data_IF_385959166299
#
_entry.id   IF_385959166299
#
_cell.length_a   1.000
_cell.length_b   1.000
_cell.length_c   1.000
_cell.angle_alpha   90.00
_cell.angle_beta   90.00
_cell.angle_gamma   90.00
#
_symmetry.space_group_name_H-M   'P 1'
#
loop_
_entity.id
_entity.type
_entity.pdbx_description
1 polymer ?
#
# COMPACT_ATOMS: atom_id res chain seq x y z
N UNK A 1 2.78 21.28 1.62
CA UNK A 1 2.03 20.07 2.61
C UNK A 1 1.18 20.54 3.02
N UNK A 2 0.25 20.34 2.96
CA UNK A 2 -0.93 20.13 4.07
C UNK A 2 -0.46 19.47 5.33
N UNK A 3 -0.77 19.85 6.33
CA UNK A 3 -0.44 19.62 8.08
C UNK A 3 -1.77 18.31 8.60
N UNK A 4 -0.77 17.57 7.57
CA UNK A 4 -1.59 15.93 8.16
C UNK A 4 -1.48 15.63 9.56
N UNK A 5 -2.62 15.56 10.23
CA UNK A 5 -2.58 15.12 11.75
C UNK A 5 -2.51 12.96 11.70
N UNK A 6 -2.13 12.80 12.77
CA UNK A 6 -2.08 11.33 13.21
C UNK A 6 -3.48 10.79 12.13
N UNK A 7 -4.36 11.55 13.08
CA UNK A 7 -6.03 11.21 12.37
C UNK A 7 -5.78 10.59 11.41
N UNK A 8 -5.25 11.69 10.34
CA UNK A 8 -5.40 11.84 8.91
C UNK A 8 -4.65 10.76 8.26
N UNK A 9 -3.07 10.26 8.97
CA UNK A 9 -2.39 8.98 8.79
C UNK A 9 -3.14 8.05 8.65
N UNK A 10 -3.83 7.83 9.94
CA UNK A 10 -4.69 6.42 10.04
C UNK A 10 -5.95 6.48 9.21
N UNK A 11 -6.59 7.39 8.33
CA UNK A 11 -7.36 7.52 7.49
C UNK A 11 -6.71 7.28 6.25
N UNK A 12 -5.50 7.71 6.00
CA UNK A 12 -4.70 7.38 5.08
C UNK A 12 -4.29 5.67 4.81
N UNK A 13 -3.61 5.34 5.47
CA UNK A 13 -3.81 3.90 5.92
C UNK A 13 -4.54 2.79 5.61
N UNK A 14 -5.77 3.29 6.24
CA UNK A 14 -7.13 2.48 5.98
C UNK A 14 -7.06 2.47 4.51
N UNK A 15 -6.72 3.23 3.50
CA UNK A 15 -6.98 3.33 2.11
C UNK A 15 -5.87 2.73 1.34
N UNK A 16 -5.18 2.30 2.36
CA UNK A 16 -4.00 0.53 1.63
C UNK A 16 -4.86 -0.47 1.58
N UNK A 17 -6.16 -0.36 2.09
CA UNK A 17 -7.13 -1.79 1.87
C UNK A 17 -8.26 -1.87 1.23
N UNK A 18 -8.48 -0.57 0.48
CA UNK A 18 -9.84 -0.51 -0.58
C UNK A 18 -9.20 -1.43 -1.77
N UNK A 19 -9.96 -1.45 -2.87
CA UNK A 19 -9.96 -2.54 -4.07
C UNK A 19 -9.58 -1.18 -5.23
N UNK A 20 -8.56 -0.50 -5.48
CA UNK A 20 -8.77 0.41 -6.58
C UNK A 20 -8.06 -0.50 -7.63
N UNK A 21 -8.19 -0.16 -8.97
CA UNK A 21 -8.24 -1.25 -9.87
C UNK A 21 -7.50 -0.47 -11.18
N UNK A 22 -7.23 -1.29 -12.34
CA UNK A 22 -7.11 -0.31 -13.35
C UNK A 22 -7.53 0.60 -14.24
N UNK A 23 -8.55 0.31 -14.09
CA UNK A 23 -10.16 1.53 -14.46
C UNK A 23 -9.91 2.71 -13.65
N UNK A 24 -9.79 2.41 -12.56
CA UNK A 24 -9.49 3.63 -11.62
C UNK A 24 -8.65 4.35 -12.03
N UNK A 25 -7.44 4.14 -12.49
CA UNK A 25 -6.35 4.90 -12.83
C UNK A 25 -6.44 5.32 -13.95
N UNK A 26 -7.50 5.03 -15.28
CA UNK A 26 -7.64 5.35 -16.67
C UNK A 26 -8.62 6.45 -16.49
N UNK A 27 -9.59 6.64 -15.42
CA UNK A 27 -10.42 7.48 -15.04
C UNK A 27 -9.84 8.61 -13.97
N UNK A 28 -8.60 8.63 -13.59
CA UNK A 28 -7.46 9.46 -12.70
C UNK A 28 -8.08 9.75 -11.79
N UNK A 29 -8.66 8.23 -11.09
CA UNK A 29 -9.98 8.57 -9.83
C UNK A 29 -9.12 9.15 -8.68
N UNK A 30 -10.14 10.16 -7.98
CA UNK A 30 -9.69 11.22 -6.65
C UNK A 30 -9.43 10.21 -5.65
N UNK A 31 -8.40 10.08 -4.85
CA UNK A 31 -7.95 9.08 -3.71
C UNK A 31 -8.45 10.67 -2.31
N UNK A 32 -8.96 9.98 -1.84
CA UNK A 32 -9.71 10.72 -0.05
C UNK A 32 -9.82 10.23 0.61
N UNK A 33 -8.98 10.84 1.76
CA UNK A 33 -8.87 10.07 3.10
C UNK A 33 -10.13 10.91 4.00
N UNK A 34 -10.47 10.23 5.52
CA UNK A 34 -11.06 11.53 6.24
C UNK A 34 -12.76 10.35 6.02
N UNK A 35 -13.63 10.82 7.23
CA UNK A 35 -14.76 10.13 7.23
C UNK A 35 -15.76 11.19 7.23
N UNK A 36 -17.12 10.63 6.91
CA UNK A 36 -18.58 11.42 7.60
C UNK A 36 -18.15 13.36 6.67
N UNK A 37 -18.41 13.44 5.76
CA UNK A 37 -18.37 14.60 5.05
C UNK A 37 -17.40 15.45 4.94
N UNK A 38 -16.02 15.06 5.53
CA UNK A 38 -14.74 15.68 6.03
C UNK A 38 -13.85 15.07 5.13
N UNK A 39 -14.26 14.67 3.98
CA UNK A 39 -13.36 13.61 3.29
C UNK A 39 -12.48 14.96 1.95
N UNK A 40 -11.28 14.60 3.22
CA UNK A 40 -9.63 15.52 2.23
C UNK A 40 -9.44 14.98 0.97
N UNK A 41 -9.04 15.57 0.07
CA UNK A 41 -8.16 15.21 -1.15
C UNK A 41 -6.87 14.40 -0.42
N UNK A 42 -6.45 13.55 -1.02
CA UNK A 42 -4.84 13.10 -1.01
C UNK A 42 -4.27 13.25 -2.64
N UNK A 43 -4.97 13.18 -3.43
CA UNK A 43 -4.39 12.85 -4.84
C UNK A 43 -5.50 12.58 -5.85
N UNK A 44 -4.65 11.68 -7.10
CA UNK A 44 -5.13 11.28 -7.99
C UNK A 44 -4.49 9.98 -8.64
N UNK A 45 -4.99 8.98 -8.45
CA UNK A 45 -4.88 7.30 -8.79
C UNK A 45 -3.72 7.53 -10.01
N UNK A 46 -2.40 7.10 -9.48
CA UNK A 46 -1.50 7.12 -10.97
C UNK A 46 -0.91 5.71 -11.36
N UNK A 47 -0.93 4.56 -10.25
CA UNK A 47 -0.83 2.86 -10.40
C UNK A 47 -1.44 2.26 -9.56
N UNK A 48 -1.56 1.41 -10.15
CA UNK A 48 -2.20 0.03 -9.11
C UNK A 48 -1.47 -0.59 -9.18
N UNK A 49 -0.34 -1.54 -8.30
CA UNK A 49 0.28 -2.99 -8.43
C UNK A 49 -0.49 -3.80 -7.97
N UNK A 50 -0.92 -5.13 -8.11
CA UNK A 50 -1.42 -6.70 -7.47
C UNK A 50 -0.34 -7.41 -8.00
N UNK A 51 0.68 -7.72 -7.43
CA UNK A 51 1.54 -9.05 -7.89
C UNK A 51 1.44 -9.96 -6.93
N UNK A 52 0.10 -10.94 -7.32
CA UNK A 52 0.13 -12.44 -6.61
C UNK A 52 1.23 -13.21 -6.43
N UNK A 53 2.46 -12.90 -7.36
CA UNK A 53 3.25 -13.41 -7.09
C UNK A 53 4.61 -13.23 -5.62
N UNK A 54 4.15 -12.10 -5.28
CA UNK A 54 5.03 -11.53 -4.43
C UNK A 54 4.09 -11.03 -3.48
N UNK A 55 3.38 -10.98 -3.32
CA UNK A 55 2.18 -10.76 -2.60
C UNK A 55 2.04 -8.78 -2.53
N UNK A 56 3.11 -8.26 -3.42
CA UNK A 56 2.53 -6.42 -3.32
C UNK A 56 1.59 -6.34 -4.01
N UNK A 57 0.83 -5.62 -3.18
CA UNK A 57 0.03 -4.66 -3.54
C UNK A 57 0.10 -3.39 -3.14
N UNK A 58 0.18 -2.49 -4.01
CA UNK A 58 0.28 -0.88 -3.68
C UNK A 58 -0.26 0.05 -4.46
N UNK A 59 -1.16 1.29 -4.15
CA UNK A 59 -1.30 2.48 -5.08
C UNK A 59 0.16 3.98 -4.89
N UNK A 60 -0.11 3.90 -6.26
CA UNK A 60 0.87 4.97 -6.87
C UNK A 60 -0.13 6.40 -6.81
N UNK A 61 -0.03 7.35 -5.75
CA UNK A 61 -1.38 8.90 -5.92
C UNK A 61 -0.33 9.81 -6.47
N UNK A 62 -0.99 10.45 -7.18
CA UNK A 62 -0.07 12.09 -7.42
C UNK A 62 -0.83 13.01 -6.49
N UNK A 63 0.00 13.74 -5.68
CA UNK A 63 -0.55 14.53 -4.59
C UNK A 63 0.06 16.15 -5.27
N UNK A 64 0.79 16.19 -6.48
CA UNK A 64 0.64 17.16 -7.09
C UNK A 64 1.98 17.19 -7.88
N UNK A 65 2.33 18.25 -8.72
CA UNK A 65 2.49 18.09 -10.23
C UNK A 65 4.06 17.11 -9.97
N UNK A 66 4.54 17.39 -9.06
CA UNK A 66 6.30 16.73 -8.27
C UNK A 66 6.50 15.62 -7.25
N UNK A 67 5.59 15.72 -6.32
CA UNK A 67 4.75 14.77 -4.95
C UNK A 67 3.73 13.42 -5.89
N UNK A 68 4.40 12.21 -4.97
CA UNK A 68 3.89 11.22 -4.93
C UNK A 68 3.57 10.74 -3.34
N UNK A 69 2.45 9.93 -3.45
CA UNK A 69 2.53 8.88 -2.35
C UNK A 69 1.85 8.05 -2.75
N UNK A 70 3.18 7.15 -2.17
CA UNK A 70 2.77 5.29 -1.93
C UNK A 70 1.87 4.94 -1.41
N UNK A 71 0.71 4.02 -1.25
CA UNK A 71 0.27 3.03 -0.33
C UNK A 71 0.30 1.53 -0.72
N UNK A 72 1.03 1.30 0.91
CA UNK A 72 1.39 -0.34 0.77
C UNK A 72 0.41 -0.70 1.28
N UNK A 73 -0.34 -1.78 1.02
CA UNK A 73 -1.36 -2.79 1.79
C UNK A 73 -0.28 -3.22 2.50
N UNK A 74 -0.79 -3.79 3.78
CA UNK A 74 0.23 -4.82 4.80
C UNK A 74 -0.42 -6.38 4.64
N UNK A 75 -0.14 -7.01 5.06
CA UNK A 75 -0.44 -8.24 5.34
C UNK A 75 -2.00 -8.91 5.39
N UNK A 76 -2.49 -9.51 4.58
CA UNK A 76 -4.09 -10.36 4.33
C UNK A 76 -4.06 -10.76 5.71
N UNK A 77 -5.48 -11.43 6.87
CA UNK A 77 -5.29 -11.80 7.73
C UNK A 77 -5.54 -13.25 7.25
N UNK A 78 -4.73 -14.57 7.87
CA UNK A 78 -5.14 -15.63 7.54
C UNK A 78 -6.53 -16.22 7.25
N UNK A 79 -6.29 -16.94 5.91
CA UNK A 79 -7.91 -17.34 5.65
C UNK A 79 -8.17 -16.83 4.39
N UNK A 80 -7.73 -15.70 4.03
CA UNK A 80 -8.27 -14.64 3.19
C UNK A 80 -6.99 -14.84 1.88
N UNK A 81 -8.19 -13.79 0.62
CA UNK A 81 -7.12 -14.14 -0.47
C UNK A 81 -5.53 -13.35 -0.59
N UNK A 82 -4.85 -14.54 -0.53
CA UNK A 82 -3.53 -13.88 -0.98
C UNK A 82 -2.93 -14.26 0.57
N UNK A 83 -3.51 -14.14 1.52
CA UNK A 83 -2.56 -14.52 3.36
C UNK A 83 -1.82 -15.55 2.94
N UNK A 84 -1.34 -16.55 2.17
CA UNK A 84 -0.48 -17.46 2.50
C UNK A 84 1.08 -16.67 2.10
N UNK A 85 0.79 -15.57 0.76
CA UNK A 85 2.04 -15.17 0.35
C UNK A 85 2.42 -13.92 1.17
N UNK A 86 2.00 -13.83 1.76
CA UNK A 86 1.75 -12.16 2.85
C UNK A 86 2.14 -13.10 4.25
N UNK A 87 1.83 -14.45 4.96
CA UNK A 87 2.61 -14.46 5.70
C UNK A 87 3.87 -15.28 5.84
N UNK A 88 3.37 -16.41 4.98
CA UNK A 88 4.50 -17.65 4.80
C UNK A 88 5.81 -17.21 4.02
N UNK A 89 5.89 -15.86 3.07
CA UNK A 89 6.81 -15.89 2.11
C UNK A 89 7.69 -14.66 2.51
N UNK A 90 6.58 -13.25 3.32
CA UNK A 90 6.66 -12.33 3.87
C UNK A 90 7.41 -11.85 5.44
N UNK A 91 5.96 -12.37 5.88
CA UNK A 91 5.58 -12.53 7.34
C UNK A 91 6.83 -13.19 8.43
N UNK A 92 6.41 -14.41 8.23
CA UNK A 92 7.40 -15.52 8.59
C UNK A 92 9.37 -15.54 8.83
N UNK A 93 9.61 -15.61 7.08
CA UNK A 93 10.76 -15.15 6.92
C UNK A 93 11.41 -13.78 7.61
N UNK A 94 10.26 -12.81 7.50
CA UNK A 94 10.99 -11.26 8.32
C UNK A 94 11.29 -11.72 9.58
N UNK A 95 10.18 -12.41 10.13
CA UNK A 95 10.26 -12.63 12.12
C UNK A 95 11.88 -13.48 12.40
N UNK A 96 11.78 -14.27 11.60
CA UNK A 96 12.93 -15.19 11.56
C UNK A 96 14.38 -14.51 11.27
N UNK A 97 14.79 -13.77 10.94
CA UNK A 97 15.44 -12.57 10.27
C UNK A 97 15.71 -11.60 11.41
N UNK A 98 15.09 -11.25 11.96
CA UNK A 98 14.81 -10.41 13.18
C UNK A 98 15.31 -11.00 14.34
N UNK A 99 14.82 -12.04 14.67
CA UNK A 99 15.02 -12.85 15.94
C UNK A 99 16.27 -13.24 15.55
N UNK A 100 17.08 -13.78 14.77
CA UNK A 100 18.35 -14.17 14.37
C UNK A 100 18.99 -13.03 13.92
N UNK A 101 18.66 -11.81 13.90
CA UNK A 101 19.63 -10.53 13.27
C UNK A 101 20.19 -10.85 12.08
N UNK A 102 19.20 -11.49 11.36
CA UNK A 102 19.44 -11.88 9.50
C UNK A 102 19.37 -10.13 8.70
N UNK A 103 20.01 -10.27 8.22
CA UNK A 103 19.61 -9.02 7.31
C UNK A 103 19.10 -9.14 5.99
N UNK A 104 18.50 -7.98 5.16
CA UNK A 104 17.79 -8.64 3.85
C UNK A 104 16.40 -8.20 3.28
N UNK A 105 16.08 -8.25 2.38
CA UNK A 105 14.36 -7.56 2.39
C UNK A 105 13.56 -9.21 1.92
N UNK A 106 12.30 -8.80 2.34
CA UNK A 106 11.13 -9.90 1.42
C UNK A 106 10.87 -10.03 0.37
N UNK A 107 9.82 -10.85 -0.66
CA UNK A 107 10.12 -10.74 -2.12
C UNK A 107 9.33 -9.82 -2.45
N UNK A 108 8.10 -9.67 -1.45
CA UNK A 108 7.38 -8.07 -1.56
C UNK A 108 7.91 -6.52 -1.36
N UNK A 109 8.99 -6.39 -1.01
CA UNK A 109 9.50 -5.39 -0.27
C UNK A 109 10.93 -5.03 -1.88
N UNK A 110 10.92 -6.58 -2.53
CA UNK A 110 12.67 -6.21 -3.46
C UNK A 110 11.21 -6.31 -4.24
N UNK A 111 10.23 -6.09 -4.93
CA UNK A 111 9.54 -6.18 -5.68
C UNK A 111 8.68 -4.38 -6.19
N UNK A 112 8.67 -4.44 -4.95
CA UNK A 112 8.31 -2.46 -4.41
C UNK A 112 9.30 -2.48 -5.42
N UNK A 113 10.87 -2.24 -4.72
CA UNK A 113 11.62 -1.40 -5.37
C UNK A 113 12.15 -1.30 -6.37
N UNK A 114 11.33 -2.51 -7.40
CA UNK A 114 11.49 -2.42 -8.82
C UNK A 114 10.20 -1.35 -9.70
N UNK A 115 9.22 -0.84 -8.93
CA UNK A 115 7.99 -0.59 -9.67
C UNK A 115 7.96 0.99 -9.14
N UNK A 116 8.88 1.50 -8.43
CA UNK A 116 9.18 3.17 -8.28
C UNK A 116 10.60 3.20 -9.13
#
# INVERSE_FOLDING_TARGET
MNNISEKDRVDIARIEYDNYTKIDVQHHKPIRFGENGHKKLLGTLDKVVDDKSTGLRMYVVKTDDKHYSVLFRGSESPGKDGWQKDWLDNDVPMVDKILTGGKGVTSQLSAAAVQL
#
